data_IF_629740953858
#
_entry.id   IF_629740953858
#
_cell.length_a   1.000
_cell.length_b   1.000
_cell.length_c   1.000
_cell.angle_alpha   90.00
_cell.angle_beta   90.00
_cell.angle_gamma   90.00
#
_symmetry.space_group_name_H-M   'P 1'
#
loop_
_entity.id
_entity.type
_entity.pdbx_description
1 polymer ?
#
# COMPACT_ATOMS: atom_id res chain seq x y z
N UNK A 1 23.71 23.48 28.99
CA UNK A 1 22.80 23.53 27.73
C UNK A 1 23.28 22.33 26.80
N UNK A 2 22.53 21.20 26.50
CA UNK A 2 22.87 20.29 25.47
C UNK A 2 22.00 20.58 24.51
N UNK A 3 22.18 21.23 23.76
CA UNK A 3 21.63 21.64 22.29
C UNK A 3 21.46 19.97 21.26
N UNK A 4 20.43 19.27 21.15
CA UNK A 4 19.88 17.96 20.21
C UNK A 4 19.60 18.92 19.39
N UNK A 5 20.02 18.68 18.81
CA UNK A 5 20.12 19.13 16.93
C UNK A 5 19.92 17.82 16.45
N UNK A 6 18.69 17.31 16.94
CA UNK A 6 18.11 16.07 16.26
C UNK A 6 18.42 16.07 14.72
N UNK A 7 19.10 15.45 14.04
CA UNK A 7 18.68 15.43 12.41
C UNK A 7 17.81 14.49 12.02
N UNK A 8 16.96 15.30 11.57
CA UNK A 8 15.64 14.73 10.79
C UNK A 8 15.79 13.59 9.75
N UNK A 9 16.94 13.53 9.19
CA UNK A 9 17.19 12.83 8.25
C UNK A 9 17.83 11.23 8.48
N UNK A 10 18.74 11.02 9.98
CA UNK A 10 18.91 9.76 10.70
C UNK A 10 17.90 9.06 11.48
N UNK A 11 17.34 9.97 12.00
CA UNK A 11 15.58 9.59 12.49
C UNK A 11 14.44 8.86 10.94
N UNK A 12 14.42 9.26 10.23
CA UNK A 12 13.87 9.52 9.20
C UNK A 12 14.48 7.54 8.49
N UNK A 13 15.51 7.76 8.72
CA UNK A 13 16.35 6.28 8.13
C UNK A 13 16.21 5.00 9.47
N UNK A 14 16.45 5.62 10.86
CA UNK A 14 15.94 4.68 11.78
C UNK A 14 14.92 4.17 11.70
N UNK A 15 13.62 4.88 11.39
CA UNK A 15 12.15 5.00 11.28
C UNK A 15 12.02 4.09 10.27
N UNK A 16 12.40 4.17 9.44
CA UNK A 16 12.69 3.20 8.13
C UNK A 16 13.07 1.89 8.15
N UNK A 17 14.50 1.67 8.55
CA UNK A 17 15.05 0.37 9.43
C UNK A 17 14.04 -0.24 10.29
N UNK A 18 13.52 0.18 11.40
CA UNK A 18 12.51 -0.28 12.23
C UNK A 18 11.41 -0.80 12.14
N UNK A 19 10.89 -0.13 10.62
CA UNK A 19 9.43 -0.71 10.53
C UNK A 19 9.88 -1.34 9.43
N UNK A 20 11.14 -1.41 8.87
CA UNK A 20 11.18 -2.68 7.64
C UNK A 20 11.62 -4.02 8.31
N UNK A 21 12.00 -4.05 9.44
CA UNK A 21 12.63 -5.33 10.56
C UNK A 21 11.23 -5.69 10.91
N UNK A 22 10.49 -4.79 11.60
CA UNK A 22 9.01 -5.48 12.09
C UNK A 22 7.88 -5.81 11.07
N UNK A 23 7.97 -5.51 9.84
CA UNK A 23 7.80 -6.18 8.32
C UNK A 23 7.99 -7.50 8.12
N UNK A 24 9.41 -7.97 8.29
CA UNK A 24 10.00 -9.11 7.87
C UNK A 24 9.30 -9.69 8.50
N UNK A 25 9.09 -9.80 10.60
CA UNK A 25 9.18 -10.43 11.33
C UNK A 25 7.29 -11.05 11.06
N UNK A 26 6.58 -10.68 10.47
CA UNK A 26 5.11 -10.76 10.99
C UNK A 26 4.48 -11.89 10.30
N UNK A 27 4.70 -11.82 9.00
CA UNK A 27 3.67 -12.06 7.38
C UNK A 27 4.10 -13.53 6.90
N UNK A 28 3.36 -14.41 7.67
CA UNK A 28 3.04 -15.87 6.81
C UNK A 28 2.43 -15.08 5.45
N UNK A 29 3.82 -14.99 4.30
CA UNK A 29 3.59 -14.30 3.06
C UNK A 29 2.55 -15.30 2.41
N UNK A 30 1.47 -15.12 2.15
CA UNK A 30 0.29 -15.46 1.10
C UNK A 30 1.35 -15.28 0.18
N UNK A 31 1.37 -16.55 -0.66
CA UNK A 31 1.63 -16.08 -2.44
C UNK A 31 0.40 -15.11 -3.07
N UNK A 32 -0.83 -15.36 -3.21
CA UNK A 32 -2.29 -14.94 -3.48
C UNK A 32 -3.04 -14.92 -2.70
N UNK A 33 -3.46 -13.39 -2.43
CA UNK A 33 -4.94 -12.90 -2.15
C UNK A 33 -6.27 -13.12 -3.05
N UNK A 34 -6.94 -13.43 -1.74
CA UNK A 34 -8.47 -13.71 -2.09
C UNK A 34 -8.76 -12.35 -2.34
N UNK A 35 -10.23 -12.11 -2.76
CA UNK A 35 -11.05 -10.51 -2.50
C UNK A 35 -10.82 -10.67 -1.06
N UNK A 36 -11.33 -11.72 -0.50
CA UNK A 36 -11.95 -11.12 1.39
C UNK A 36 -10.53 -10.70 1.89
N UNK A 37 -9.34 -11.15 1.58
CA UNK A 37 -7.88 -10.72 2.49
C UNK A 37 -7.50 -9.66 1.33
N UNK A 38 -7.53 -9.65 0.44
CA UNK A 38 -7.24 -8.11 -0.44
C UNK A 38 -8.43 -7.00 0.36
N UNK A 39 -9.36 -7.30 0.63
CA UNK A 39 -10.34 -6.49 1.34
C UNK A 39 -9.98 -5.85 3.17
N UNK A 40 -9.39 -7.08 3.40
CA UNK A 40 -8.84 -6.73 4.94
C UNK A 40 -7.35 -6.07 4.71
N UNK A 41 -6.65 -6.41 3.75
CA UNK A 41 -5.50 -5.76 3.81
C UNK A 41 -5.29 -4.48 3.29
N UNK A 42 -6.71 -3.59 2.20
CA UNK A 42 -6.56 -2.63 2.12
C UNK A 42 -7.91 -1.87 2.63
N UNK A 43 -8.30 -2.19 4.06
CA UNK A 43 -9.65 -1.69 4.78
C UNK A 43 -10.33 -1.12 3.83
N UNK A 44 -10.75 -1.76 2.26
CA UNK A 44 -11.74 -1.09 1.81
C UNK A 44 -13.43 -1.83 1.32
N UNK A 45 -14.13 -1.22 1.15
CA UNK A 45 -15.24 -1.97 0.91
C UNK A 45 -14.80 -2.49 -0.82
N UNK A 46 -15.72 -3.81 -1.43
CA UNK A 46 -15.32 -3.94 -2.19
C UNK A 46 -16.12 -3.14 -3.44
N UNK A 47 -17.27 -2.45 -3.29
CA UNK A 47 -17.58 -1.20 -4.23
C UNK A 47 -16.40 -0.41 -4.39
N UNK A 48 -16.05 0.23 -3.38
CA UNK A 48 -14.40 1.27 -2.80
C UNK A 48 -13.64 0.84 -3.99
N UNK A 49 -13.48 -0.48 -4.03
CA UNK A 49 -11.97 -1.12 -4.50
C UNK A 49 -12.61 -1.21 -6.35
N UNK A 50 -13.52 -1.64 -6.74
CA UNK A 50 -13.85 -1.47 -7.87
C UNK A 50 -14.26 0.05 -8.28
N UNK A 51 -14.60 1.16 -7.95
CA UNK A 51 -14.67 2.23 -7.89
C UNK A 51 -13.28 3.03 -7.99
N UNK A 52 -11.99 2.56 -7.69
CA UNK A 52 -10.46 3.57 -7.16
C UNK A 52 -9.73 2.57 -8.69
N UNK A 53 -9.37 1.65 -7.83
CA UNK A 53 -8.21 0.73 -8.67
C UNK A 53 -8.44 -0.46 -9.20
N UNK A 54 -9.79 -1.16 -9.14
CA UNK A 54 -9.73 -2.92 -9.58
C UNK A 54 -9.90 -2.34 -11.82
N UNK A 55 -10.47 -1.54 -11.53
CA UNK A 55 -10.19 -1.59 -13.29
C UNK A 55 -8.88 -0.59 -13.90
N UNK A 56 -7.65 -0.67 -13.42
CA UNK A 56 -6.26 0.13 -13.48
C UNK A 56 -5.64 -0.84 -14.26
N UNK A 57 -5.47 -1.11 -15.74
CA UNK A 57 -4.86 -2.15 -16.39
C UNK A 57 -3.47 -2.44 -15.60
N UNK A 58 -2.37 -1.85 -14.78
CA UNK A 58 -1.41 -1.95 -14.42
C UNK A 58 -1.87 -3.16 -12.68
N UNK A 59 -3.24 -2.93 -12.26
CA UNK A 59 -3.62 -3.74 -11.13
C UNK A 59 -3.14 -5.17 -11.24
N UNK A 60 -2.96 -6.15 -10.70
CA UNK A 60 -2.37 -7.29 -11.08
C UNK A 60 -3.82 -8.19 -10.30
N UNK A 61 -4.38 -9.39 -11.55
CA UNK A 61 -5.60 -9.73 -10.87
C UNK A 61 -5.26 -10.85 -11.99
N UNK A 62 -6.25 -11.94 -11.17
CA UNK A 62 -6.49 -13.49 -12.27
C UNK A 62 -7.35 -14.10 -11.80
N UNK A 63 -8.27 -14.12 -12.78
CA UNK A 63 -9.73 -14.64 -12.99
C UNK A 63 -9.45 -16.35 -12.66
N UNK A 64 -10.14 -17.21 -11.52
CA UNK A 64 -9.29 -18.70 -11.81
C UNK A 64 -11.14 -19.41 -11.70
N UNK A 65 -12.04 -19.64 -12.69
CA UNK A 65 -13.25 -20.03 -12.22
C UNK A 65 -13.99 -18.53 -12.27
N UNK A 66 -14.71 -18.88 -11.35
CA UNK A 66 -15.56 -17.66 -10.07
C UNK A 66 -14.80 -16.70 -9.56
N UNK A 67 -14.26 -17.18 -9.33
CA UNK A 67 -12.95 -16.31 -8.29
C UNK A 67 -11.91 -15.10 -8.95
N UNK A 68 -11.42 -14.36 -8.14
CA UNK A 68 -10.26 -13.65 -8.38
C UNK A 68 -8.93 -13.38 -7.56
N UNK A 69 -7.91 -13.60 -7.70
CA UNK A 69 -6.79 -14.11 -6.84
C UNK A 69 -5.47 -12.86 -7.44
N UNK A 70 -5.08 -12.27 -6.01
CA UNK A 70 -4.37 -11.54 -6.44
C UNK A 70 -2.93 -11.58 -6.27
N UNK A 71 -1.82 -11.57 -6.95
CA UNK A 71 -0.24 -12.35 -6.42
C UNK A 71 -0.06 -10.94 -5.35
N UNK A 72 0.28 -11.48 -4.24
CA UNK A 72 0.79 -10.64 -2.84
C UNK A 72 1.60 -9.83 -3.05
N UNK A 73 3.09 -10.21 -3.53
CA UNK A 73 3.97 -9.07 -3.69
C UNK A 73 3.72 -8.11 -5.05
N UNK A 74 3.39 -8.19 -5.95
CA UNK A 74 2.97 -7.43 -7.29
C UNK A 74 1.83 -6.38 -6.61
N UNK A 75 0.66 -7.42 -5.96
CA UNK A 75 -0.20 -6.33 -5.33
C UNK A 75 0.12 -5.17 -4.51
N UNK A 76 1.10 -5.85 -3.53
CA UNK A 76 1.34 -4.65 -2.31
C UNK A 76 1.92 -3.70 -2.85
N UNK A 77 3.36 -3.36 -4.20
CA UNK A 77 3.79 -2.89 -4.70
C UNK A 77 2.99 -1.90 -5.86
N UNK A 78 1.80 -2.39 -6.26
CA UNK A 78 1.34 -1.89 -6.81
C UNK A 78 0.39 -0.59 -6.17
N UNK A 79 -0.23 -1.13 -4.94
CA UNK A 79 -1.57 -0.61 -3.91
C UNK A 79 0.07 0.86 -3.57
N UNK A 80 0.87 0.49 -2.99
CA UNK A 80 1.96 1.04 -2.19
C UNK A 80 2.45 2.39 -3.56
N UNK A 81 2.27 2.30 -4.48
CA UNK A 81 2.51 3.24 -5.65
C UNK A 81 1.07 3.92 -6.48
N UNK A 82 -0.49 3.27 -6.02
CA UNK A 82 -1.52 3.42 -6.87
C UNK A 82 -1.90 5.05 -5.07
N UNK A 83 -1.90 5.03 -4.22
CA UNK A 83 -1.93 5.48 -2.78
C UNK A 83 -1.47 6.34 -3.01
N UNK A 84 0.31 6.73 -3.23
CA UNK A 84 1.12 7.86 -3.25
C UNK A 84 0.58 8.98 -4.20
N UNK A 85 0.11 8.22 -5.59
CA UNK A 85 -0.39 8.70 -6.78
C UNK A 85 -1.94 9.29 -6.28
N UNK A 86 -2.72 8.80 -5.43
CA UNK A 86 -3.50 9.66 -4.78
C UNK A 86 -3.69 10.53 -4.19
N UNK A 87 -2.80 10.43 -2.99
CA UNK A 87 -2.07 11.86 -2.14
C UNK A 87 -1.93 12.81 -2.79
N UNK A 88 -0.84 12.64 -3.69
CA UNK A 88 0.05 13.93 -4.19
C UNK A 88 -1.27 14.37 -5.18
N UNK A 89 -2.03 13.73 -5.76
CA UNK A 89 -3.09 14.26 -6.70
C UNK A 89 -4.32 15.30 -5.98
N UNK A 90 -4.49 14.39 -4.44
CA UNK A 90 -5.40 15.15 -3.29
C UNK A 90 -4.51 16.46 -3.30
N UNK A 91 -3.03 16.59 -2.91
CA UNK A 91 -2.41 17.80 -2.63
C UNK A 91 -2.67 19.40 -3.29
N UNK A 92 -2.26 18.78 -5.16
CA UNK A 92 -2.45 19.58 -6.08
C UNK A 92 -4.21 20.27 -6.15
N UNK A 93 -4.94 19.40 -5.89
CA UNK A 93 -6.22 20.33 -5.90
C UNK A 93 -6.07 20.95 -4.88
N UNK A 94 -5.97 20.86 -3.88
CA UNK A 94 -5.96 21.37 -2.29
C UNK A 94 -5.33 22.84 -2.27
N UNK A 95 -4.03 22.78 -3.92
CA UNK A 95 -3.18 24.00 -3.75
C UNK A 95 -4.14 25.02 -4.89
N UNK A 96 -4.58 24.70 -5.06
CA UNK A 96 -5.21 24.98 -6.65
C UNK A 96 -6.61 25.76 -6.09
N UNK A 97 -7.00 26.10 -5.16
CA UNK A 97 -8.41 26.18 -4.23
C UNK A 97 -7.85 27.67 -3.32
#
# INVERSE_FOLDING_TARGET
MISVSIDEEVLLEIYREEVQKKLEAADKELVYWDTPELKRRVCMSWNTIQETFFHDPRFPKHKIGSKWYYPAKETEEFLLVWFEEQYLAGKKRRSLV
#
